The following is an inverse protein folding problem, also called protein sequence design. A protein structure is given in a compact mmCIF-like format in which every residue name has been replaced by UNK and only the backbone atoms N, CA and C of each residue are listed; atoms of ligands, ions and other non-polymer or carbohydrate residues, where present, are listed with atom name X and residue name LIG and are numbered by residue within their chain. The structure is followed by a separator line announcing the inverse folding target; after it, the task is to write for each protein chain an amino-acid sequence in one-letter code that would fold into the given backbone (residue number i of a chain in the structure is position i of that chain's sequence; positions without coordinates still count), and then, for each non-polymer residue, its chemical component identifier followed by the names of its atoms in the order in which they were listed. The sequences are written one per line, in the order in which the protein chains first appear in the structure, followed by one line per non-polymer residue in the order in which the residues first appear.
data_IF_322355170680
#
_entry.id   IF_322355170680
#
_cell.length_a   1.000
_cell.length_b   1.000
_cell.length_c   1.000
_cell.angle_alpha   90.00
_cell.angle_beta   90.00
_cell.angle_gamma   90.00
#
_symmetry.space_group_name_H-M   'P 1'
#
loop_
_entity.id
_entity.type
_entity.pdbx_description
1 polymer ?
#
# COMPACT_ATOMS: atom_id res chain seq x y z
N UNK A 1 3.32 -16.02 -16.45
CA UNK A 1 4.67 -17.21 -17.12
C UNK A 1 4.25 -18.49 -16.54
N UNK A 2 4.14 -19.75 -16.99
CA UNK A 2 4.11 -20.43 -16.45
C UNK A 2 5.72 -21.20 -15.73
N UNK A 3 6.54 -20.29 -16.23
CA UNK A 3 7.66 -20.45 -15.62
C UNK A 3 8.64 -19.48 -15.07
N UNK A 4 9.54 -18.79 -14.49
CA UNK A 4 10.58 -17.60 -14.47
C UNK A 4 11.86 -17.77 -14.41
N UNK A 5 12.20 -19.14 -14.06
CA UNK A 5 13.57 -19.94 -13.75
C UNK A 5 14.86 -19.04 -14.97
N UNK A 6 14.39 -18.89 -16.16
CA UNK A 6 15.18 -18.38 -17.05
C UNK A 6 15.39 -17.00 -16.82
N UNK A 7 14.54 -16.17 -16.19
CA UNK A 7 14.66 -14.65 -15.81
C UNK A 7 15.43 -14.47 -14.21
N UNK A 8 14.86 -15.23 -13.64
CA UNK A 8 15.65 -15.89 -12.23
C UNK A 8 17.02 -16.08 -12.48
N UNK A 9 17.40 -16.58 -13.18
CA UNK A 9 18.38 -16.92 -13.39
C UNK A 9 19.52 -15.69 -14.15
N UNK A 10 18.90 -14.88 -15.08
CA UNK A 10 19.67 -13.64 -15.21
C UNK A 10 19.37 -12.54 -14.05
N UNK A 11 18.59 -12.60 -13.66
CA UNK A 11 18.90 -11.71 -11.94
C UNK A 11 19.86 -12.37 -11.23
N UNK A 12 19.96 -13.42 -11.45
CA UNK A 12 21.17 -14.05 -10.25
C UNK A 12 22.74 -13.80 -10.99
N UNK A 13 22.53 -13.86 -12.44
CA UNK A 13 24.16 -13.52 -12.77
C UNK A 13 24.42 -12.24 -12.80
N UNK A 14 23.01 -11.25 -12.56
CA UNK A 14 23.31 -9.78 -12.80
C UNK A 14 24.12 -9.54 -11.05
N UNK A 15 23.55 -10.08 -10.34
CA UNK A 15 24.00 -9.89 -9.03
C UNK A 15 23.84 -9.18 -8.19
N UNK A 16 22.73 -8.34 -8.84
CA UNK A 16 21.88 -6.72 -8.15
C UNK A 16 22.01 -7.11 -6.50
N UNK A 17 22.48 -5.94 -6.04
CA UNK A 17 22.64 -6.08 -4.42
C UNK A 17 20.76 -5.09 -4.28
N UNK A 18 19.87 -5.00 -4.87
CA UNK A 18 18.60 -4.89 -4.78
C UNK A 18 17.65 -5.27 -5.85
N UNK A 19 16.92 -6.18 -5.93
CA UNK A 19 15.78 -6.52 -6.82
C UNK A 19 13.96 -5.36 -6.85
N UNK A 20 14.01 -5.08 -7.44
CA UNK A 20 12.67 -3.85 -8.04
C UNK A 20 11.32 -4.71 -8.81
N UNK A 21 11.09 -5.68 -8.18
CA UNK A 21 9.62 -6.50 -9.11
C UNK A 21 8.74 -5.35 -8.89
N UNK A 22 7.53 -5.57 -9.80
CA UNK A 22 6.24 -4.96 -10.30
C UNK A 22 5.57 -6.29 -10.95
N UNK A 23 4.99 -6.98 -9.95
CA UNK A 23 4.13 -7.85 -10.71
C UNK A 23 2.58 -7.85 -9.69
N UNK A 24 1.69 -8.83 -9.91
CA UNK A 24 0.68 -8.87 -9.30
C UNK A 24 1.06 -10.42 -8.28
N UNK A 25 -0.13 -10.63 -7.60
CA UNK A 25 0.36 -11.69 -6.61
C UNK A 25 0.48 -13.03 -7.16
N UNK A 26 0.05 -13.45 -8.36
CA UNK A 26 0.51 -15.00 -9.20
C UNK A 26 1.93 -14.55 -9.53
N UNK A 27 2.29 -13.72 -10.47
CA UNK A 27 3.86 -13.27 -10.77
C UNK A 27 4.84 -13.16 -9.50
N UNK A 28 4.08 -12.86 -8.34
CA UNK A 28 4.85 -12.68 -7.47
C UNK A 28 5.58 -13.58 -6.53
N UNK A 29 4.43 -14.72 -6.24
CA UNK A 29 4.62 -15.97 -6.17
C UNK A 29 5.38 -17.12 -6.69
N UNK A 30 5.29 -17.21 -8.37
CA UNK A 30 6.21 -17.60 -9.04
C UNK A 30 7.79 -17.44 -8.73
N UNK A 31 7.82 -15.99 -8.81
CA UNK A 31 8.95 -15.34 -8.37
C UNK A 31 9.81 -15.13 -7.44
N UNK A 32 8.95 -15.40 -6.01
CA UNK A 32 9.93 -15.83 -4.81
C UNK A 32 10.02 -17.14 -4.67
N UNK A 33 8.88 -17.94 -5.91
CA UNK A 33 9.40 -19.59 -4.90
C UNK A 33 10.70 -19.96 -6.16
N UNK A 34 10.18 -19.44 -7.58
CA UNK A 34 11.70 -20.10 -8.00
C UNK A 34 12.98 -18.86 -7.66
N UNK A 35 13.47 -17.93 -7.25
CA UNK A 35 14.12 -17.60 -6.50
C UNK A 35 14.72 -17.81 -5.61
N UNK A 36 14.11 -19.19 -4.42
CA UNK A 36 14.10 -19.83 -3.61
C UNK A 36 14.76 -21.07 -3.75
N UNK A 37 14.43 -21.59 -4.89
CA UNK A 37 14.65 -22.92 -5.97
C UNK A 37 16.10 -22.30 -6.41
N UNK A 38 16.06 -21.40 -6.80
CA UNK A 38 17.63 -21.19 -7.64
C UNK A 38 18.56 -20.66 -6.60
N UNK A 39 18.07 -20.58 -5.43
CA UNK A 39 19.05 -19.79 -4.58
C UNK A 39 19.61 -18.56 -4.73
N UNK A 40 18.96 -17.45 -5.18
CA UNK A 40 18.87 -16.36 -5.60
C UNK A 40 18.73 -15.27 -4.48
N UNK A 41 19.22 -14.60 -3.78
CA UNK A 41 18.74 -13.48 -2.52
C UNK A 41 19.59 -12.56 -2.55
N UNK A 42 18.72 -11.26 -3.15
CA UNK A 42 19.37 -10.31 -3.14
C UNK A 42 19.40 -9.64 -1.55
N UNK A 43 20.29 -8.65 -1.52
CA UNK A 43 19.77 -7.89 -0.38
C UNK A 43 18.91 -7.33 0.64
N UNK A 44 18.06 -6.83 -0.77
CA UNK A 44 16.68 -6.28 -0.50
C UNK A 44 15.39 -6.47 -1.97
N UNK A 45 14.43 -6.25 -1.49
CA UNK A 45 13.37 -6.59 -2.52
C UNK A 45 12.62 -5.57 -2.20
N UNK A 46 12.62 -4.32 -3.25
CA UNK A 46 11.78 -3.08 -2.88
C UNK A 46 10.78 -3.22 -4.09
N UNK A 47 9.20 -3.55 -3.82
CA UNK A 47 8.34 -4.22 -4.72
C UNK A 47 7.48 -3.10 -4.86
N UNK A 48 6.87 -3.20 -6.08
CA UNK A 48 6.08 -2.48 -6.69
C UNK A 48 5.14 -2.98 -6.70
N UNK A 49 3.85 -2.49 -6.99
CA UNK A 49 2.57 -3.18 -7.66
C UNK A 49 2.03 -4.00 -6.95
N UNK A 50 0.48 -4.52 -7.24
CA UNK A 50 -0.15 -5.18 -6.26
C UNK A 50 -0.18 -6.41 -5.16
N UNK A 51 0.86 -7.22 -5.90
CA UNK A 51 1.07 -8.46 -5.45
C UNK A 51 1.77 -7.97 -3.83
N UNK A 52 2.92 -7.51 -4.26
CA UNK A 52 3.87 -7.18 -2.76
C UNK A 52 2.77 -6.52 -1.84
N UNK A 53 1.32 -6.13 -2.02
CA UNK A 53 0.85 -5.65 -0.52
C UNK A 53 -0.12 -6.35 -0.51
N UNK A 54 -0.56 -7.52 -0.87
CA UNK A 54 -1.55 -8.75 -0.70
C UNK A 54 -0.76 -9.39 0.39
N UNK A 55 -1.77 -10.18 1.30
CA UNK A 55 -1.38 -10.91 2.30
C UNK A 55 -0.94 -12.39 2.04
N UNK A 56 -2.13 -12.83 0.70
CA UNK A 56 -2.15 -14.12 0.07
C UNK A 56 -0.46 -14.20 -0.33
N UNK A 57 0.04 -13.32 -0.62
CA UNK A 57 1.78 -13.87 -1.68
C UNK A 57 2.27 -14.05 -0.35
N UNK A 58 2.12 -13.77 1.16
CA UNK A 58 3.20 -13.77 2.07
C UNK A 58 2.78 -15.37 2.57
N UNK A 59 1.17 -15.22 2.68
CA UNK A 59 0.79 -16.73 2.97
C UNK A 59 1.58 -17.60 2.35
N UNK A 60 0.94 -17.26 0.81
CA UNK A 60 1.96 -18.55 0.16
C UNK A 60 3.58 -18.96 0.01
N UNK A 61 4.23 -18.04 0.35
CA UNK A 61 5.31 -18.51 0.35
C UNK A 61 6.12 -18.16 1.92
N UNK A 62 5.51 -17.45 2.91
CA UNK A 62 5.71 -17.59 3.87
C UNK A 62 7.28 -16.93 4.28
N UNK A 63 8.54 -17.14 5.04
CA UNK A 63 9.18 -16.42 5.83
C UNK A 63 10.57 -15.89 4.59
N UNK A 64 10.16 -16.72 3.32
CA UNK A 64 11.06 -16.02 2.45
C UNK A 64 11.13 -14.78 1.87
N UNK A 65 10.10 -13.51 2.26
CA UNK A 65 10.14 -11.95 2.13
C UNK A 65 9.83 -11.66 3.59
N UNK A 66 10.87 -12.24 4.66
CA UNK A 66 11.10 -11.15 5.92
C UNK A 66 11.97 -10.29 5.25
N UNK A 67 11.74 -8.96 5.93
CA UNK A 67 12.22 -7.66 5.45
C UNK A 67 11.88 -7.34 3.63
N UNK A 68 11.27 -7.58 3.12
CA UNK A 68 10.55 -7.16 1.60
C UNK A 68 10.35 -6.12 2.25
N UNK A 69 10.68 -5.00 1.89
CA UNK A 69 10.13 -3.51 1.51
C UNK A 69 8.80 -3.01 0.18
N UNK A 70 7.73 -2.88 0.26
CA UNK A 70 6.94 -2.75 -0.64
C UNK A 70 6.01 -1.59 -0.76
N UNK A 71 5.94 -0.76 -1.33
CA UNK A 71 5.04 0.25 -1.73
C UNK A 71 3.59 -0.17 -0.89
N UNK A 72 2.86 1.57 -0.47
CA UNK A 72 1.23 1.07 -0.16
C UNK A 72 0.75 1.95 -0.01
N UNK A 73 -0.46 2.41 -0.21
CA UNK A 73 -1.13 3.41 0.63
C UNK A 73 -1.52 3.89 2.06
N UNK A 74 -1.32 2.77 2.25
CA UNK A 74 -2.32 2.37 3.76
C UNK A 74 -1.23 0.92 4.40
N UNK A 75 -1.47 1.77 5.55
CA UNK A 75 -0.99 -0.02 6.59
C UNK A 75 -1.86 0.95 7.93
N UNK A 76 -2.74 -0.52 8.67
CA UNK A 76 -3.41 -0.24 10.10
C UNK A 76 -2.54 0.23 11.49
N UNK A 77 -0.96 0.34 11.27
CA UNK A 77 -0.19 0.42 12.07
C UNK A 77 -0.39 2.02 12.18
N UNK A 78 -0.75 3.25 11.26
CA UNK A 78 -1.26 4.33 11.61
C UNK A 78 -1.89 4.51 12.15
N UNK A 79 -2.63 3.48 12.52
CA UNK A 79 -3.62 3.80 14.02
C UNK A 79 -3.30 4.12 15.68
N UNK A 80 -1.56 4.15 15.25
CA UNK A 80 -1.18 4.02 16.66
C UNK A 80 -0.73 5.45 16.37
N UNK A 81 -0.35 6.51 15.51
CA UNK A 81 -0.07 7.96 15.20
C UNK A 81 -1.75 8.20 14.93
N UNK A 82 -2.55 7.72 14.76
CA UNK A 82 -3.90 8.22 14.45
C UNK A 82 -5.54 7.44 15.08
N UNK A 83 -5.40 7.43 16.74
CA UNK A 83 -6.35 6.55 17.10
C UNK A 83 -7.89 6.65 16.35
N UNK A 84 -8.12 7.99 15.44
CA UNK A 84 -9.48 7.59 14.59
C UNK A 84 -9.45 6.09 13.72
N UNK A 85 -8.41 5.69 12.68
CA UNK A 85 -7.99 4.92 12.18
C UNK A 85 -8.72 3.08 12.62
N UNK A 86 -7.67 3.62 13.83
CA UNK A 86 -8.43 2.25 14.69
C UNK A 86 -9.89 2.21 14.95
N UNK A 87 -10.39 3.32 15.51
CA UNK A 87 -12.10 3.54 15.65
C UNK A 87 -12.93 2.74 14.24
N UNK A 88 -12.07 3.58 13.25
CA UNK A 88 -13.44 3.64 12.12
C UNK A 88 -12.83 1.64 11.82
N UNK A 89 -11.65 0.87 11.58
CA UNK A 89 -11.31 -0.12 11.28
C UNK A 89 -12.08 -1.19 11.99
N UNK A 90 -12.38 -0.67 13.50
CA UNK A 90 -12.79 -1.54 14.04
C UNK A 90 -14.71 -1.07 13.83
N UNK A 91 -15.15 -0.69 13.56
CA UNK A 91 -16.47 -0.43 12.69
C UNK A 91 -16.66 -1.50 11.24
N UNK A 92 -15.91 -1.32 10.65
CA UNK A 92 -15.88 -1.48 9.12
C UNK A 92 -15.15 -3.59 9.69
N UNK A 93 -14.43 -3.57 10.55
CA UNK A 93 -14.19 -5.17 10.69
C UNK A 93 -15.53 -6.05 11.05
N UNK A 94 -16.67 -5.30 12.03
CA UNK A 94 -17.21 -5.68 12.70
C UNK A 94 -18.32 -5.61 11.69
N UNK A 95 -18.36 -5.06 10.15
CA UNK A 95 -19.46 -5.59 9.41
C UNK A 95 -19.18 -6.47 8.25
N UNK A 96 -17.57 -6.39 8.06
CA UNK A 96 -16.99 -6.97 7.02
C UNK A 96 -16.40 -8.42 7.38
N UNK A 97 -15.99 -8.79 8.44
CA UNK A 97 -15.17 -9.89 9.22
C UNK A 97 -14.05 -9.70 9.06
N UNK A 98 -13.23 -8.07 7.93
CA UNK A 98 -11.67 -8.05 8.12
C UNK A 98 -11.31 -6.68 7.91
N UNK A 99 -10.04 -6.39 8.00
CA UNK A 99 -9.70 -5.31 8.50
C UNK A 99 -9.40 -4.28 7.23
N UNK A 100 -9.41 -3.16 7.12
CA UNK A 100 -9.30 -2.54 6.21
C UNK A 100 -7.42 -2.62 6.09
N UNK A 101 -7.32 -3.08 4.28
CA UNK A 101 -6.54 -3.15 3.48
C UNK A 101 -5.87 -1.80 2.55
N UNK A 102 -4.75 -2.01 2.14
CA UNK A 102 -4.63 -1.04 0.95
C UNK A 102 -5.78 -0.64 -0.05
N UNK A 103 -6.07 -1.46 -0.49
CA UNK A 103 -7.44 -1.44 -1.48
C UNK A 103 -8.97 -0.55 -0.92
N UNK A 104 -8.94 -1.64 0.31
CA UNK A 104 -10.48 -1.38 1.23
C UNK A 104 -10.36 0.19 1.64
N UNK A 105 -9.23 0.61 2.21
CA UNK A 105 -9.14 1.77 2.62
C UNK A 105 -9.20 2.70 1.51
N UNK A 106 -8.84 3.09 0.54
CA UNK A 106 -8.74 3.71 -0.38
C UNK A 106 -10.55 3.88 -1.39
N UNK A 107 -10.87 2.79 -1.25
CA UNK A 107 -12.35 2.74 -1.57
C UNK A 107 -13.19 3.95 -0.70
N UNK A 108 -12.77 3.27 0.39
CA UNK A 108 -13.41 4.13 1.91
C UNK A 108 -13.08 5.14 1.62
N UNK A 109 -12.14 5.81 1.59
CA UNK A 109 -11.81 7.58 1.35
C UNK A 109 -12.60 8.10 0.24
N UNK A 110 -12.65 7.22 -1.09
CA UNK A 110 -13.11 7.61 -2.45
C UNK A 110 -14.53 8.21 -2.38
N UNK A 111 -15.54 7.21 -1.20
CA UNK A 111 -16.63 7.04 -1.13
C UNK A 111 -16.75 8.72 0.13
N UNK A 112 -16.24 8.53 1.13
CA UNK A 112 -16.37 9.63 1.87
C UNK A 112 -15.84 11.27 1.45
N UNK A 113 -15.01 11.24 0.48
CA UNK A 113 -14.34 12.53 -0.21
C UNK A 113 -15.18 13.06 -1.17
N UNK A 114 -16.44 11.37 -1.87
CA UNK A 114 -17.37 11.68 -2.77
C UNK A 114 -18.61 12.19 -1.76
N UNK A 115 -19.28 11.74 -0.81
CA UNK A 115 -20.26 11.85 -0.59
C UNK A 115 -19.88 13.96 0.98
N UNK A 116 -18.71 14.08 0.55
CA UNK A 116 -18.43 15.56 0.98
C UNK A 116 -18.76 16.92 -0.03
N UNK A 117 -18.11 16.34 -1.18
CA UNK A 117 -18.53 16.68 -2.51
C UNK A 117 -19.78 17.23 -2.41
N UNK A 118 -20.44 15.79 -2.62
CA UNK A 118 -22.22 16.02 -2.96
C UNK A 118 -22.92 17.00 -1.90
N UNK A 119 -22.09 16.84 -0.27
CA UNK A 119 -22.72 17.60 0.46
C UNK A 119 -22.14 18.98 0.35
N UNK A 120 -21.29 19.21 0.20
CA UNK A 120 -20.93 20.82 -0.37
C UNK A 120 -21.54 21.45 -1.57
N UNK A 121 -21.85 20.61 -2.60
CA UNK A 121 -22.40 20.85 -3.79
C UNK A 121 -24.62 21.12 -3.78
N UNK A 122 -24.08 20.59 -2.99
CA UNK A 122 -26.21 20.31 -2.26
C UNK A 122 -27.10 20.07 -3.75
N UNK A 123 -26.48 19.11 -4.46
CA UNK A 123 -27.07 19.17 -5.98
C UNK A 123 -26.00 17.39 -5.98
N UNK A 124 -27.14 16.77 -6.90
CA UNK A 124 -26.22 15.63 -7.78
C UNK A 124 -26.39 15.29 -8.88
N UNK A 125 -25.99 16.66 -9.51
CA UNK A 125 -25.89 17.12 -11.10
C UNK A 125 -24.33 16.68 -10.69
N UNK A 126 -23.41 16.18 -12.14
CA UNK A 126 -22.63 15.95 -12.27
C UNK A 126 -21.36 17.60 -12.31
N UNK A 127 -21.85 18.35 -12.96
CA UNK A 127 -21.04 19.38 -12.83
C UNK A 127 -20.51 20.37 -11.94
N UNK A 128 -21.91 20.54 -10.68
CA UNK A 128 -22.00 20.58 -9.25
C UNK A 128 -21.12 20.10 -8.38
N UNK A 129 -20.94 18.44 -8.77
CA UNK A 129 -20.26 17.96 -7.99
C UNK A 129 -18.92 17.95 -8.12
N UNK A 130 -18.40 17.69 -9.60
CA UNK A 130 -17.33 17.98 -10.20
C UNK A 130 -16.40 19.38 -9.61
N UNK A 131 -17.21 20.46 -9.31
CA UNK A 131 -16.79 22.09 -8.78
C UNK A 131 -16.45 21.64 -7.55
N UNK A 132 -17.21 21.16 -6.98
CA UNK A 132 -16.97 20.71 -5.35
C UNK A 132 -15.63 19.95 -5.70
N UNK A 133 -15.49 18.78 -6.33
CA UNK A 133 -14.43 17.93 -6.11
C UNK A 133 -13.27 19.14 -6.22
N UNK A 134 -13.42 19.56 -7.27
CA UNK A 134 -12.21 20.67 -7.72
C UNK A 134 -11.81 21.22 -6.47
N UNK A 135 -12.53 21.68 -5.91
CA UNK A 135 -12.51 22.85 -4.47
C UNK A 135 -12.39 21.67 -3.32
N UNK A 136 -11.93 20.77 -3.45
CA UNK A 136 -11.89 20.00 -2.09
C UNK A 136 -10.29 20.18 -1.23
N UNK A 137 -10.41 20.35 -0.01
CA UNK A 137 -9.42 20.95 0.76
C UNK A 137 -9.53 19.82 2.08
N UNK A 138 -9.38 18.99 2.07
CA UNK A 138 -10.09 17.72 3.54
C UNK A 138 -8.13 17.95 4.26
N UNK A 139 -8.55 18.71 5.13
CA UNK A 139 -7.32 17.86 6.34
C UNK A 139 -6.60 16.62 6.31
N UNK A 140 -5.43 16.22 6.28
CA UNK A 140 -5.08 14.53 6.41
C UNK A 140 -6.13 13.98 7.67
N UNK A 141 -5.78 14.63 8.81
CA UNK A 141 -6.50 13.94 10.32
C UNK A 141 -7.72 13.81 10.01
N UNK A 142 -8.79 14.21 8.94
CA UNK A 142 -9.90 13.71 8.68
C UNK A 142 -10.11 12.48 7.64
N UNK A 143 -8.81 11.88 7.37
CA UNK A 143 -8.71 10.87 6.72
C UNK A 143 -8.40 9.62 7.33
N UNK A 144 -8.48 8.69 6.56
CA UNK A 144 -8.12 7.22 7.67
C UNK A 144 -6.34 7.28 6.40
N UNK A 145 -5.93 7.78 5.77
CA UNK A 145 -5.00 7.52 5.23
C UNK A 145 -3.61 8.28 5.50
N UNK A 146 -2.53 7.79 5.26
CA UNK A 146 -1.14 8.43 5.83
C UNK A 146 -1.00 10.19 5.18
N UNK A 147 -1.77 10.36 4.34
CA UNK A 147 -1.88 11.43 3.63
C UNK A 147 -1.86 12.97 4.34
N UNK A 148 -1.17 14.05 3.79
CA UNK A 148 -1.32 15.13 4.46
C UNK A 148 -3.23 15.75 4.53
N UNK A 149 -3.15 16.10 2.98
CA UNK A 149 -4.19 16.43 2.65
C UNK A 149 -4.85 15.33 1.74
N UNK A 150 -6.56 15.99 1.39
CA UNK A 150 -6.79 15.53 0.24
C UNK A 150 -6.82 17.08 -0.64
N UNK A 151 -6.50 17.45 -1.82
CA UNK A 151 -6.57 18.33 -2.64
C UNK A 151 -6.66 18.11 -4.27
N UNK A 152 -7.16 18.57 -4.80
CA UNK A 152 -7.15 17.86 -6.42
C UNK A 152 -6.39 19.73 -7.10
N UNK A 153 -5.18 18.98 -8.14
CA UNK A 153 -4.85 19.89 -8.56
C UNK A 153 -5.86 20.08 -9.90
N UNK A 154 -5.79 21.04 -10.75
CA UNK A 154 -6.69 21.64 -11.89
C UNK A 154 -6.72 20.48 -13.01
N UNK A 155 -5.99 19.42 -13.28
CA UNK A 155 -5.81 18.13 -13.82
C UNK A 155 -6.78 17.01 -13.10
N UNK A 156 -7.55 17.25 -11.81
CA UNK A 156 -7.82 16.46 -10.65
C UNK A 156 -6.97 15.31 -10.02
N UNK A 157 -5.37 15.74 -9.90
CA UNK A 157 -4.38 14.94 -9.12
C UNK A 157 -5.13 15.01 -7.75
N UNK A 158 -4.96 14.24 -6.81
CA UNK A 158 -4.81 14.45 -5.12
C UNK A 158 -2.98 15.00 -4.95
N UNK A 159 -2.93 16.45 -4.89
CA UNK A 159 -1.76 16.82 -4.69
C UNK A 159 -0.87 15.76 -3.63
N UNK A 160 -1.35 15.98 -2.34
CA UNK A 160 -0.88 15.73 -1.35
C UNK A 160 -1.44 14.14 -0.80
N UNK A 161 -1.58 13.05 -1.42
CA UNK A 161 -1.92 11.62 -1.53
C UNK A 161 -0.90 10.84 -1.85
N UNK A 162 0.48 11.00 -0.71
CA UNK A 162 1.71 10.49 -1.15
C UNK A 162 1.88 8.89 -0.89
N UNK A 163 2.29 7.94 -1.40
CA UNK A 163 2.40 6.69 -0.76
C UNK A 163 3.56 6.19 0.36
N UNK A 164 3.31 5.57 1.38
CA UNK A 164 4.22 5.09 2.66
C UNK A 164 4.92 3.61 2.04
N UNK A 165 6.07 3.63 2.21
CA UNK A 165 6.81 2.45 2.25
C UNK A 165 6.58 1.37 3.78
N UNK A 166 6.10 0.42 3.23
CA UNK A 166 6.12 -0.65 3.84
C UNK A 166 7.33 -2.13 4.09
N UNK A 167 7.35 -2.34 5.30
CA UNK A 167 8.50 -3.54 5.25
C UNK A 167 7.88 -4.62 5.97
N UNK A 168 7.48 -5.83 5.41
CA UNK A 168 7.08 -6.84 5.68
C UNK A 168 8.14 -7.95 6.96
N UNK A 169 7.69 -7.66 8.74
CA UNK A 169 8.71 -8.31 9.76
C UNK A 169 7.72 -8.52 10.42
N UNK A 170 7.95 -9.91 10.94
CA UNK A 170 7.45 -10.54 11.70
C UNK A 170 5.80 -11.51 11.58
N UNK A 171 5.53 -11.41 10.26
CA UNK A 171 4.38 -11.69 9.45
C UNK A 171 3.27 -10.43 9.50
N UNK A 172 3.96 -9.42 9.63
CA UNK A 172 3.10 -7.94 9.58
C UNK A 172 3.46 -6.92 8.62
N UNK A 173 2.87 -6.03 7.95
CA UNK A 173 3.53 -4.90 7.55
C UNK A 173 3.43 -3.64 8.39
N UNK A 174 4.90 -3.31 8.35
CA UNK A 174 5.16 -2.08 9.26
C UNK A 174 5.46 -0.84 8.78
N UNK A 175 5.10 0.40 8.73
CA UNK A 175 5.20 1.82 7.43
C UNK A 175 6.42 2.20 8.51
N UNK A 176 7.44 2.08 7.29
CA UNK A 176 9.18 2.63 7.39
C UNK A 176 9.37 3.71 6.85
N UNK A 177 7.98 4.46 5.87
CA UNK A 177 8.67 5.85 5.72
C UNK A 177 7.21 6.33 4.72
N UNK A 178 7.03 7.62 5.44
CA UNK A 178 7.98 9.10 5.19
C UNK A 178 8.01 8.85 7.19
N UNK A 179 8.71 9.81 7.61
CA UNK A 179 9.19 9.71 8.81
C UNK A 179 7.66 10.02 9.85
N UNK A 180 6.82 11.12 8.92
CA UNK A 180 5.70 11.42 9.93
C UNK A 180 5.13 10.52 10.15
N UNK A 181 4.90 9.22 9.49
CA UNK A 181 4.14 7.72 9.10
C UNK A 181 4.68 6.36 9.45
N UNK A 182 6.00 6.76 9.59
CA UNK A 182 6.90 5.59 10.09
C UNK A 182 6.28 5.29 11.49
N UNK A 183 6.27 3.90 11.96
CA UNK A 183 6.17 3.26 13.45
C UNK A 183 7.56 2.56 14.11
N UNK A 184 8.42 2.15 12.39
CA UNK A 184 9.45 1.76 13.17
C UNK A 184 10.37 2.15 11.94
N UNK A 185 11.96 1.82 12.24
CA UNK A 185 13.40 2.08 11.20
C UNK A 185 13.09 0.72 10.52
N UNK A 186 13.97 0.89 8.89
CA UNK A 186 13.96 0.16 8.38
C UNK A 186 14.97 -0.79 8.53
N UNK A 187 14.40 -2.44 8.27
CA UNK A 187 15.77 -3.38 8.54
C UNK A 187 16.54 -3.90 7.43
N UNK A 188 17.92 -3.20 7.20
CA UNK A 188 18.69 -3.56 5.93
C UNK A 188 20.16 -4.00 6.35
N UNK A 189 20.22 -5.03 5.37
CA UNK A 189 19.87 -5.84 4.72
C UNK A 189 18.48 -6.66 5.01
N UNK A 190 17.75 -7.22 4.07
CA UNK A 190 17.06 -8.08 4.91
C UNK A 190 17.45 -9.78 5.00
N UNK A 191 16.58 -10.49 5.74
CA UNK A 191 17.45 -11.42 6.40
C UNK A 191 16.93 -12.69 5.34
#
# INVERSE_FOLDING_TARGET
SPSLTAEVQQLKAANADVLMPSSYTTDGILLVKTMAELGYKPKAIVAQDAGFSEKALYDAVGDKLEGVISRGSFSLDLAAKRPMVGKINEMYSKRSGKDFNDYSSRQFMGLIVMADAINRAKSTEGDKIRQALVATNMPGDHTIMPWKDVKFSAEGQNEDADPVLLQYVGKKFVTIFPPQAAVADAIWPMK
#
